data_IF_189231427585
#
_entry.id   IF_189231427585
#
_cell.length_a   1.000
_cell.length_b   1.000
_cell.length_c   1.000
_cell.angle_alpha   90.00
_cell.angle_beta   90.00
_cell.angle_gamma   90.00
#
_symmetry.space_group_name_H-M   'P 1'
#
loop_
_entity.id
_entity.type
_entity.pdbx_description
1 polymer ?
#
# COMPACT_ATOMS: atom_id res chain seq x y z
N UNK A 1 10.92 -21.61 46.54
CA UNK A 1 10.89 -22.11 45.57
C UNK A 1 10.51 -21.97 44.46
N UNK A 2 10.84 -21.14 43.75
CA UNK A 2 9.69 -20.71 42.85
C UNK A 2 10.02 -21.58 41.31
N UNK A 3 8.87 -22.44 40.93
CA UNK A 3 8.90 -23.32 40.00
C UNK A 3 7.74 -23.08 39.09
N UNK A 4 8.26 -23.11 37.76
CA UNK A 4 7.42 -22.34 36.67
C UNK A 4 6.52 -22.81 36.17
N UNK A 5 5.33 -21.85 35.52
CA UNK A 5 4.39 -21.98 35.26
C UNK A 5 3.97 -21.62 33.61
N UNK A 6 4.77 -22.21 32.98
CA UNK A 6 4.79 -21.39 31.46
C UNK A 6 4.09 -22.61 30.48
N UNK A 7 3.68 -23.60 30.84
CA UNK A 7 3.27 -24.61 29.79
C UNK A 7 1.69 -24.37 29.05
N UNK A 8 0.74 -23.68 29.57
CA UNK A 8 -0.57 -23.38 29.24
C UNK A 8 -0.68 -22.37 28.20
N UNK A 9 0.03 -21.02 28.26
CA UNK A 9 -0.76 -20.43 27.52
C UNK A 9 -0.17 -20.46 25.51
N UNK A 10 0.65 -21.52 25.49
CA UNK A 10 1.18 -21.85 24.14
C UNK A 10 0.48 -22.62 23.29
N UNK A 11 -0.77 -23.53 23.78
CA UNK A 11 -1.37 -24.21 23.39
C UNK A 11 -2.88 -23.85 22.47
N UNK A 12 -3.66 -22.40 23.22
CA UNK A 12 -4.31 -21.66 23.10
C UNK A 12 -3.95 -20.38 21.53
N UNK A 13 -2.86 -20.25 21.63
CA UNK A 13 -2.28 -19.48 20.58
C UNK A 13 -1.97 -19.71 19.10
N UNK A 14 -2.50 -21.06 18.83
CA UNK A 14 -2.33 -21.54 17.57
C UNK A 14 -3.57 -21.88 16.88
N UNK A 15 -4.57 -22.17 17.63
CA UNK A 15 -5.97 -22.06 17.08
C UNK A 15 -6.82 -21.05 16.58
N UNK A 16 -6.39 -20.00 17.28
CA UNK A 16 -6.63 -18.69 16.77
C UNK A 16 -6.46 -17.73 15.66
N UNK A 17 -5.55 -18.36 15.04
CA UNK A 17 -4.89 -17.88 13.32
C UNK A 17 -5.58 -18.82 12.40
N UNK A 18 -5.97 -20.18 12.63
CA UNK A 18 -7.18 -20.62 12.08
C UNK A 18 -8.41 -20.00 11.54
N UNK A 19 -9.28 -19.85 12.72
CA UNK A 19 -10.42 -19.55 13.17
C UNK A 19 -10.76 -17.71 12.75
N UNK A 20 -9.72 -17.04 13.09
CA UNK A 20 -10.20 -15.95 12.56
C UNK A 20 -9.06 -15.22 11.07
N UNK A 21 -10.18 -15.63 10.15
CA UNK A 21 -9.06 -15.07 8.68
C UNK A 21 -9.32 -13.97 9.03
N UNK A 22 -8.19 -13.20 9.12
CA UNK A 22 -8.15 -11.55 9.12
C UNK A 22 -8.25 -11.23 7.78
N UNK A 23 -9.07 -10.93 7.09
CA UNK A 23 -8.80 -10.37 5.89
C UNK A 23 -7.84 -8.72 5.98
N UNK A 24 -6.13 -9.14 5.92
CA UNK A 24 -5.81 -8.12 6.11
C UNK A 24 -6.03 -7.35 4.56
N UNK A 25 -6.68 -5.75 5.05
CA UNK A 25 -7.17 -4.97 3.75
C UNK A 25 -5.94 -5.07 3.34
N UNK A 26 -5.65 -5.26 2.56
CA UNK A 26 -4.29 -4.93 1.25
C UNK A 26 -4.04 -3.58 0.69
N UNK A 27 -4.51 -2.74 1.43
CA UNK A 27 -3.70 -1.04 1.61
C UNK A 27 -2.74 -0.77 2.22
N UNK A 28 -1.54 -1.47 2.01
CA UNK A 28 -0.29 -1.74 2.16
C UNK A 28 0.37 -2.40 1.02
N UNK A 29 -0.37 -1.67 0.09
CA UNK A 29 1.10 -1.85 -1.49
C UNK A 29 1.66 -1.00 -2.02
N UNK A 30 2.82 -1.24 -0.91
CA UNK A 30 3.96 -0.51 -1.31
C UNK A 30 4.51 -0.31 -2.71
N UNK A 31 3.43 0.28 -3.95
CA UNK A 31 3.80 1.17 -4.82
C UNK A 31 3.10 -0.01 -6.18
N UNK A 32 3.29 0.58 -7.29
CA UNK A 32 2.50 0.30 -8.57
C UNK A 32 3.38 -1.34 -9.28
N UNK A 33 3.05 -2.52 -9.21
CA UNK A 33 3.96 -3.56 -9.75
C UNK A 33 3.68 -3.39 -11.41
N UNK A 34 4.65 -3.63 -12.09
CA UNK A 34 4.53 -3.79 -13.74
C UNK A 34 3.42 -4.25 -13.99
N UNK A 35 2.92 -3.78 -14.98
CA UNK A 35 1.35 -3.89 -15.67
C UNK A 35 -0.05 -3.25 -15.18
N UNK A 36 0.45 -3.16 -14.02
CA UNK A 36 -0.77 -2.41 -13.13
C UNK A 36 -0.68 -1.07 -13.61
N UNK A 37 -2.35 -0.55 -14.24
CA UNK A 37 -2.64 0.89 -14.41
C UNK A 37 -1.99 1.84 -13.24
N UNK A 38 -1.74 2.95 -14.01
CA UNK A 38 -0.94 3.61 -12.95
C UNK A 38 -2.26 4.66 -12.32
N UNK A 39 -2.28 4.85 -11.06
CA UNK A 39 -3.24 5.72 -10.47
C UNK A 39 -3.85 7.35 -11.09
N UNK A 40 -5.07 7.41 -10.88
CA UNK A 40 -4.90 8.85 -11.70
C UNK A 40 -5.41 10.02 -10.95
N UNK A 41 -4.46 10.78 -11.02
CA UNK A 41 -4.17 12.18 -9.83
C UNK A 41 -4.51 13.34 -10.74
N UNK A 42 -4.90 14.58 -10.46
CA UNK A 42 -4.68 15.83 -10.83
C UNK A 42 -3.86 16.65 -9.93
N UNK A 43 -3.10 17.44 -11.06
CA UNK A 43 -2.00 18.41 -10.72
C UNK A 43 -2.43 19.62 -11.65
N UNK A 44 -1.75 20.95 -11.01
CA UNK A 44 -2.06 22.51 -11.80
C UNK A 44 -0.46 21.90 -12.84
N UNK A 45 -0.82 22.70 -13.91
CA UNK A 45 -0.21 22.66 -14.69
C UNK A 45 1.03 23.61 -14.97
N UNK A 46 2.40 23.61 -14.76
CA UNK A 46 3.62 24.17 -14.12
C UNK A 46 4.11 25.50 -14.46
N UNK A 47 3.24 25.88 -16.04
CA UNK A 47 3.11 26.77 -16.82
C UNK A 47 2.04 27.77 -16.73
N UNK A 48 0.95 27.08 -17.03
CA UNK A 48 -0.22 27.65 -16.59
C UNK A 48 -1.05 27.66 -15.61
N UNK A 49 -1.07 27.00 -14.23
CA UNK A 49 -1.90 26.41 -13.76
C UNK A 49 -3.13 25.93 -13.95
N UNK A 50 -3.23 25.50 -14.82
CA UNK A 50 -4.54 24.87 -15.22
C UNK A 50 -4.75 23.57 -14.75
N UNK A 51 -5.79 23.07 -14.47
CA UNK A 51 -5.81 21.42 -13.85
C UNK A 51 -5.63 20.52 -14.70
N UNK A 52 -4.44 19.56 -14.82
CA UNK A 52 -4.29 18.22 -15.73
C UNK A 52 -4.47 17.37 -14.97
N UNK A 53 -5.07 16.14 -15.47
CA UNK A 53 -5.11 14.77 -15.25
C UNK A 53 -4.06 13.96 -15.95
N UNK A 54 -3.67 13.14 -14.75
CA UNK A 54 -2.36 11.91 -14.98
C UNK A 54 -3.42 11.21 -16.18
N UNK A 55 -4.71 10.57 -16.60
CA UNK A 55 -5.27 10.15 -17.53
C UNK A 55 -5.01 10.77 -18.77
N UNK A 56 -4.86 12.11 -19.13
CA UNK A 56 -4.87 12.58 -20.12
C UNK A 56 -3.71 12.10 -21.14
N UNK A 57 -2.74 11.21 -20.44
CA UNK A 57 -1.15 10.83 -20.72
C UNK A 57 -1.81 9.06 -21.36
N UNK A 58 -3.07 8.90 -20.94
CA UNK A 58 -2.91 6.82 -21.72
C UNK A 58 -2.82 7.38 -22.60
N UNK A 59 -2.16 5.80 -23.54
CA UNK A 59 -1.40 5.58 -24.52
C UNK A 59 -0.33 6.39 -24.96
N UNK A 60 0.19 7.20 -24.39
CA UNK A 60 1.61 7.92 -24.67
C UNK A 60 2.64 7.25 -23.29
N UNK A 61 3.88 6.84 -23.99
CA UNK A 61 5.16 6.82 -23.21
C UNK A 61 5.20 8.18 -22.62
N UNK A 62 4.74 7.51 -21.18
CA UNK A 62 4.86 8.59 -19.57
C UNK A 62 5.39 8.17 -18.58
N UNK A 63 6.65 9.23 -18.03
CA UNK A 63 7.30 9.33 -16.66
C UNK A 63 6.85 9.80 -15.94
N UNK A 64 6.22 9.93 -14.71
CA UNK A 64 6.11 10.67 -13.55
C UNK A 64 7.48 10.40 -13.04
N UNK A 65 7.78 11.49 -12.67
CA UNK A 65 8.98 11.67 -11.75
C UNK A 65 8.80 13.23 -10.69
N UNK A 66 8.80 12.68 -9.63
CA UNK A 66 8.33 13.36 -8.34
C UNK A 66 9.93 13.88 -8.01
N UNK A 67 10.14 15.12 -7.66
CA UNK A 67 10.83 16.17 -7.42
C UNK A 67 10.81 16.58 -6.07
N UNK A 68 11.41 17.00 -5.06
CA UNK A 68 11.84 17.68 -3.81
C UNK A 68 13.35 18.24 -3.86
N UNK A 69 12.74 20.03 -3.81
CA UNK A 69 14.22 20.38 -3.68
C UNK A 69 14.09 20.84 -2.02
N UNK A 70 13.91 20.26 -0.98
CA UNK A 70 14.57 20.37 0.24
C UNK A 70 15.46 20.02 0.93
#
# INVERSE_FOLDING_TARGET
MKKIVFVLVLVMSGAAHTLFGEEVPNDTAVGLGIGHAPPVFTLPDLYTGEMISSSDFRGKKTAFFMWASW
#
